data_IF_720550023560
#
_entry.id   IF_720550023560
#
_cell.length_a   1.000
_cell.length_b   1.000
_cell.length_c   1.000
_cell.angle_alpha   90.00
_cell.angle_beta   90.00
_cell.angle_gamma   90.00
#
_symmetry.space_group_name_H-M   'P 1'
#
loop_
_entity.id
_entity.type
_entity.pdbx_description
1 polymer ?
#
# COMPACT_ATOMS: atom_id res chain seq x y z
N UNK A 1 -54.58 -14.99 1.48
CA UNK A 1 -53.64 -15.37 2.49
C UNK A 1 -52.46 -15.00 1.70
N UNK A 2 -52.23 -13.29 2.44
CA UNK A 2 -52.34 -13.29 3.99
C UNK A 2 -51.09 -13.50 4.72
N UNK A 3 -49.78 -13.02 4.54
CA UNK A 3 -49.10 -12.34 5.90
C UNK A 3 -47.90 -11.67 5.26
N UNK A 4 -48.37 -9.92 5.86
CA UNK A 4 -47.12 -8.94 5.58
C UNK A 4 -46.24 -9.24 6.83
N UNK A 5 -44.87 -8.56 6.74
CA UNK A 5 -43.91 -8.55 7.23
C UNK A 5 -43.37 -8.65 8.75
N UNK A 6 -41.92 -9.40 9.52
CA UNK A 6 -41.72 -8.78 10.67
C UNK A 6 -40.48 -8.80 10.51
N UNK A 7 -40.41 -7.64 11.53
CA UNK A 7 -39.56 -6.21 11.58
C UNK A 7 -38.32 -7.00 12.90
N UNK A 8 -36.91 -6.67 13.25
CA UNK A 8 -36.57 -7.02 14.53
C UNK A 8 -35.33 -6.27 14.00
N UNK A 9 -34.63 -5.10 14.04
CA UNK A 9 -33.73 -4.45 15.11
C UNK A 9 -32.99 -4.75 16.31
N UNK A 10 -32.26 -4.46 15.81
CA UNK A 10 -30.90 -4.76 16.86
C UNK A 10 -29.91 -3.44 16.83
N UNK A 11 -29.86 -2.19 16.61
CA UNK A 11 -28.71 -1.22 16.69
C UNK A 11 -28.25 -1.54 17.89
N UNK A 12 -26.82 -1.61 17.76
CA UNK A 12 -26.10 -1.81 19.52
C UNK A 12 -25.81 -0.02 19.13
N UNK A 13 -26.33 0.83 20.31
CA UNK A 13 -25.92 1.69 20.47
C UNK A 13 -24.92 1.76 21.56
N UNK A 14 -23.86 1.99 21.72
CA UNK A 14 -22.61 2.20 22.73
C UNK A 14 -23.30 3.28 23.45
N UNK A 15 -23.79 3.44 24.55
CA UNK A 15 -23.67 4.83 25.55
C UNK A 15 -22.78 5.33 25.96
N UNK A 16 -23.07 6.72 25.87
CA UNK A 16 -22.05 7.38 26.63
C UNK A 16 -21.85 7.34 28.19
N UNK A 17 -20.35 6.67 28.47
CA UNK A 17 -20.58 7.01 30.28
C UNK A 17 -19.81 8.33 30.00
N UNK A 18 -20.70 9.12 31.23
CA UNK A 18 -20.76 10.16 31.64
C UNK A 18 -20.24 10.19 33.23
N UNK A 19 -18.77 9.80 33.25
CA UNK A 19 -18.53 10.15 34.69
C UNK A 19 -19.14 11.18 35.20
N UNK A 20 -19.86 11.24 36.22
CA UNK A 20 -20.55 12.64 37.18
C UNK A 20 -18.74 12.87 37.98
N UNK A 21 -19.07 14.39 38.25
CA UNK A 21 -18.04 15.31 38.30
C UNK A 21 -17.77 15.15 40.00
N UNK A 22 -16.90 16.29 40.29
CA UNK A 22 -17.80 17.38 41.17
C UNK A 22 -17.36 19.00 40.95
N UNK A 23 -18.21 19.74 40.80
CA UNK A 23 -17.99 20.74 40.54
C UNK A 23 -18.26 21.94 41.84
N UNK A 24 -17.78 22.66 42.41
CA UNK A 24 -18.19 22.97 43.88
C UNK A 24 -19.00 24.40 44.11
N UNK A 25 -19.61 24.86 44.67
CA UNK A 25 -19.82 25.61 45.76
C UNK A 25 -20.32 26.40 47.24
N UNK A 26 -19.49 27.08 47.66
CA UNK A 26 -19.58 27.11 48.95
C UNK A 26 -20.67 28.08 49.49
N UNK A 27 -21.44 27.28 50.97
CA UNK A 27 -22.45 28.19 51.96
C UNK A 27 -22.45 27.91 53.13
N UNK A 28 -21.71 27.94 54.28
CA UNK A 28 -22.45 28.61 55.39
C UNK A 28 -20.82 29.62 55.74
N UNK A 29 -21.20 30.74 55.85
CA UNK A 29 -21.12 31.69 56.83
C UNK A 29 -21.73 32.20 58.06
N UNK A 30 -21.28 31.97 59.12
CA UNK A 30 -21.11 32.44 60.07
C UNK A 30 -20.89 32.35 61.41
N UNK A 31 -19.26 33.53 61.41
CA UNK A 31 -19.40 33.97 62.64
C UNK A 31 -18.48 32.98 63.90
N UNK A 32 -17.47 33.24 63.70
CA UNK A 32 -16.85 33.38 65.01
C UNK A 32 -15.48 34.21 65.10
N UNK A 33 -15.58 35.56 65.58
CA UNK A 33 -14.71 36.81 65.37
C UNK A 33 -13.61 35.99 66.26
N UNK A 34 -12.15 36.10 66.02
CA UNK A 34 -11.06 36.22 67.04
C UNK A 34 -10.34 37.13 66.74
N UNK A 35 -9.80 38.03 66.95
CA UNK A 35 -8.72 38.82 67.45
C UNK A 35 -7.52 38.58 66.17
N UNK A 36 -7.39 39.31 64.80
CA UNK A 36 -6.33 39.85 64.26
C UNK A 36 -5.01 40.20 65.31
N UNK A 37 -4.18 38.81 65.50
CA UNK A 37 -3.00 39.04 66.06
C UNK A 37 -1.86 37.85 65.40
N UNK A 38 -1.41 38.47 64.27
CA UNK A 38 -0.15 37.33 63.67
C UNK A 38 -0.87 35.66 62.94
N UNK A 39 -0.70 35.45 61.65
CA UNK A 39 0.41 35.02 60.91
C UNK A 39 0.08 34.89 59.79
N UNK A 40 0.77 36.61 59.12
CA UNK A 40 0.52 36.59 57.28
C UNK A 40 1.19 35.95 56.72
N UNK A 41 2.37 35.33 57.67
CA UNK A 41 3.71 34.80 56.85
C UNK A 41 3.05 33.23 56.90
N UNK A 42 2.17 32.29 57.83
CA UNK A 42 1.49 31.15 57.71
C UNK A 42 0.68 30.99 56.72
N UNK A 43 0.11 31.74 56.14
CA UNK A 43 -0.82 31.44 55.31
C UNK A 43 -0.41 31.77 53.89
N UNK A 44 0.78 32.73 53.57
CA UNK A 44 2.09 32.86 52.53
C UNK A 44 2.27 31.44 52.42
N UNK A 45 2.78 31.09 53.97
CA UNK A 45 4.04 29.64 53.45
C UNK A 45 2.65 28.59 53.27
N UNK A 46 1.71 28.66 53.76
CA UNK A 46 0.93 27.21 53.34
C UNK A 46 -0.01 27.44 51.08
N UNK A 47 -0.06 28.71 51.21
CA UNK A 47 -0.29 28.84 49.80
C UNK A 47 1.36 28.53 49.12
N UNK A 48 2.34 29.11 49.43
CA UNK A 48 4.21 28.93 48.72
C UNK A 48 3.75 27.31 48.74
N UNK A 49 2.84 26.31 50.10
CA UNK A 49 3.53 24.69 49.79
C UNK A 49 2.13 24.25 48.94
N UNK A 50 1.34 24.71 48.82
CA UNK A 50 0.48 24.46 48.06
C UNK A 50 0.36 24.43 46.64
N UNK A 51 0.84 25.68 45.82
CA UNK A 51 1.36 25.76 44.99
C UNK A 51 2.79 25.05 44.45
N UNK A 52 4.05 25.02 45.15
CA UNK A 52 4.37 23.47 44.42
C UNK A 52 4.16 22.21 45.14
N UNK A 53 3.08 21.84 45.41
CA UNK A 53 2.44 20.69 45.41
C UNK A 53 1.62 20.78 44.27
N UNK A 54 1.42 21.43 43.82
CA UNK A 54 0.46 21.46 42.39
C UNK A 54 1.47 21.44 41.45
N UNK A 55 2.14 22.59 41.26
CA UNK A 55 3.97 22.29 40.06
C UNK A 55 3.86 21.20 40.11
N UNK A 56 4.30 20.47 41.21
CA UNK A 56 4.56 19.35 41.11
C UNK A 56 4.42 18.01 40.93
N UNK A 57 2.97 18.18 41.01
CA UNK A 57 1.51 17.31 40.45
C UNK A 57 1.26 17.52 38.87
N UNK A 58 1.58 18.75 38.52
CA UNK A 58 1.34 18.76 37.50
C UNK A 58 2.67 18.97 36.11
N UNK A 59 3.67 18.59 36.60
CA UNK A 59 4.79 18.38 36.40
C UNK A 59 4.90 16.61 35.97
N UNK A 60 4.46 15.90 37.24
CA UNK A 60 4.57 14.81 36.81
C UNK A 60 3.30 13.78 36.06
N UNK A 61 2.30 14.39 35.91
CA UNK A 61 1.31 14.18 35.38
C UNK A 61 1.90 14.73 33.33
N UNK A 62 2.47 15.94 33.11
CA UNK A 62 3.41 16.15 31.92
C UNK A 62 4.32 14.82 31.98
N UNK A 63 4.91 14.75 32.56
CA UNK A 63 6.28 13.29 32.21
C UNK A 63 5.20 11.91 32.23
N UNK A 64 4.21 11.49 32.86
CA UNK A 64 3.48 10.58 32.58
C UNK A 64 2.44 10.97 30.97
N UNK A 65 2.39 11.95 30.16
CA UNK A 65 1.78 12.04 29.53
C UNK A 65 2.71 11.96 28.04
N UNK A 66 4.36 12.38 28.52
CA UNK A 66 5.12 12.58 27.61
C UNK A 66 5.62 11.38 27.50
N UNK A 67 6.04 10.18 28.54
CA UNK A 67 5.83 8.63 27.99
C UNK A 67 5.12 7.90 27.24
N UNK A 68 3.38 8.58 27.81
CA UNK A 68 2.85 7.95 26.74
C UNK A 68 2.92 8.05 25.47
N UNK A 69 3.02 9.71 25.54
CA UNK A 69 2.95 9.69 23.78
C UNK A 69 4.16 9.30 23.17
N UNK A 70 5.54 9.03 23.74
CA UNK A 70 6.70 8.28 23.52
C UNK A 70 6.70 6.58 23.01
N UNK A 71 5.89 5.90 24.23
CA UNK A 71 5.22 5.33 23.48
C UNK A 71 4.27 4.53 22.47
N UNK A 72 3.21 5.22 22.51
CA UNK A 72 2.88 5.45 21.47
C UNK A 72 3.37 5.81 19.76
N UNK A 73 3.93 6.72 19.42
CA UNK A 73 4.78 7.29 18.45
C UNK A 73 6.11 6.00 17.91
N UNK A 74 6.68 4.87 19.25
CA UNK A 74 7.80 3.99 19.04
C UNK A 74 6.41 2.81 18.31
N UNK A 75 5.01 2.64 18.95
CA UNK A 75 4.56 1.64 18.31
C UNK A 75 3.89 1.95 17.20
N UNK A 76 3.50 3.52 16.49
CA UNK A 76 3.39 3.88 15.38
C UNK A 76 4.38 3.56 14.40
N UNK A 77 5.38 3.69 15.09
CA UNK A 77 7.00 3.29 14.03
C UNK A 77 6.46 2.08 13.59
N UNK A 78 6.46 1.38 14.41
CA UNK A 78 6.36 -0.75 14.32
C UNK A 78 5.56 -0.72 13.15
N UNK A 79 4.43 -0.20 13.66
CA UNK A 79 3.25 -0.33 12.99
C UNK A 79 3.63 0.31 11.59
N UNK A 80 4.00 0.77 11.18
CA UNK A 80 4.31 1.70 9.39
C UNK A 80 5.45 0.76 8.98
N UNK A 81 6.13 0.31 10.03
CA UNK A 81 7.09 -0.33 9.29
C UNK A 81 6.39 -2.04 8.71
N UNK A 82 5.42 -2.76 9.59
CA UNK A 82 5.37 -4.08 9.31
C UNK A 82 4.01 -3.45 8.11
N UNK A 83 3.46 -2.06 7.85
CA UNK A 83 2.47 -2.08 6.90
C UNK A 83 3.33 -1.48 5.52
N UNK A 84 4.38 -1.09 5.78
CA UNK A 84 5.50 -0.87 4.55
C UNK A 84 5.81 -2.29 4.13
N UNK A 85 6.18 -3.68 5.08
CA UNK A 85 7.06 -4.77 4.45
C UNK A 85 5.39 -5.63 4.59
N UNK A 86 4.51 -5.30 4.67
CA UNK A 86 3.21 -5.84 4.08
C UNK A 86 2.44 -5.44 2.66
N UNK A 87 3.32 -4.39 2.48
CA UNK A 87 3.01 -3.71 1.18
C UNK A 87 3.91 -4.38 0.11
N UNK A 88 4.91 -4.37 0.69
CA UNK A 88 6.54 -4.83 -0.35
C UNK A 88 6.21 -6.34 -0.61
N UNK A 89 5.39 -7.15 0.53
CA UNK A 89 5.31 -8.40 0.26
C UNK A 89 3.82 -8.82 -0.93
N UNK A 90 2.74 -7.24 -0.52
CA UNK A 90 1.53 -7.69 -1.24
C UNK A 90 1.71 -7.41 -3.18
N UNK A 91 3.10 -6.90 -2.98
CA UNK A 91 4.00 -7.09 -4.63
C UNK A 91 3.59 -8.19 -4.89
N UNK A 92 3.73 -9.24 -4.18
CA UNK A 92 4.16 -10.62 -5.27
C UNK A 92 2.83 -10.36 -6.57
N UNK A 93 1.70 -10.29 -6.74
CA UNK A 93 0.49 -10.25 -7.07
C UNK A 93 0.59 -9.07 -8.78
N UNK A 94 1.72 -8.53 -7.96
CA UNK A 94 1.91 -6.61 -8.96
C UNK A 94 3.44 -7.40 -10.00
N UNK A 95 3.99 -8.08 -9.41
CA UNK A 95 4.86 -8.85 -10.13
C UNK A 95 4.40 -9.74 -11.22
N UNK A 96 3.97 -10.78 -10.81
CA UNK A 96 3.15 -11.86 -11.69
C UNK A 96 2.16 -11.05 -12.77
N UNK A 97 1.87 -10.18 -12.72
CA UNK A 97 1.11 -8.91 -13.34
C UNK A 97 1.90 -8.43 -14.76
N UNK A 98 3.16 -7.80 -13.87
CA UNK A 98 3.96 -7.25 -14.84
C UNK A 98 5.00 -8.31 -15.48
N UNK A 99 5.39 -9.16 -14.99
CA UNK A 99 5.56 -10.03 -16.28
C UNK A 99 5.11 -10.58 -17.37
N UNK A 100 4.13 -11.13 -16.99
CA UNK A 100 2.93 -11.10 -17.99
C UNK A 100 2.05 -10.27 -18.85
N UNK A 101 2.35 -9.25 -18.45
CA UNK A 101 2.44 -7.93 -19.62
C UNK A 101 3.63 -8.30 -20.28
N UNK A 102 4.45 -7.56 -19.68
CA UNK A 102 5.80 -7.74 -20.50
C UNK A 102 6.29 -8.93 -21.73
N UNK A 103 5.74 -9.87 -21.00
CA UNK A 103 6.01 -11.44 -22.11
C UNK A 103 5.34 -11.36 -22.96
N UNK A 104 3.73 -11.13 -22.69
CA UNK A 104 2.53 -10.68 -23.68
C UNK A 104 3.53 -9.81 -24.58
N UNK A 105 3.94 -8.76 -24.30
CA UNK A 105 4.24 -7.68 -25.02
C UNK A 105 5.23 -8.06 -26.13
N UNK A 106 6.33 -8.76 -25.37
CA UNK A 106 7.14 -9.68 -25.88
C UNK A 106 7.34 -10.53 -27.12
N UNK A 107 5.69 -11.29 -27.08
CA UNK A 107 5.15 -12.47 -28.02
C UNK A 107 4.34 -11.64 -29.22
N UNK A 108 4.09 -10.30 -28.44
CA UNK A 108 3.49 -9.41 -30.07
C UNK A 108 4.39 -8.88 -31.15
N UNK A 109 5.63 -8.20 -30.51
CA UNK A 109 7.08 -7.84 -31.36
C UNK A 109 7.56 -9.04 -31.74
N UNK A 110 7.66 -10.55 -31.44
CA UNK A 110 8.20 -11.28 -31.80
C UNK A 110 7.50 -11.77 -32.99
N UNK A 111 6.31 -11.86 -33.02
CA UNK A 111 5.04 -12.51 -33.66
C UNK A 111 5.63 -11.13 -35.13
N UNK A 112 5.52 -9.91 -35.00
CA UNK A 112 5.66 -8.79 -35.74
C UNK A 112 6.49 -9.30 -36.65
N UNK A 113 7.90 -9.28 -36.25
CA UNK A 113 9.10 -9.89 -36.50
C UNK A 113 9.57 -10.90 -36.89
N UNK A 114 8.58 -11.63 -37.29
CA UNK A 114 8.51 -13.11 -37.95
C UNK A 114 7.93 -13.33 -39.60
N UNK A 115 7.56 -11.83 -39.86
CA UNK A 115 6.64 -11.84 -41.00
C UNK A 115 5.26 -12.78 -41.59
N UNK A 116 5.42 -13.68 -40.70
CA UNK A 116 3.60 -14.27 -40.40
C UNK A 116 2.57 -12.80 -40.01
N UNK A 117 1.79 -12.78 -40.67
CA UNK A 117 0.55 -11.91 -40.65
C UNK A 117 0.17 -11.74 -38.58
N UNK A 118 -0.08 -10.45 -38.41
CA UNK A 118 -0.56 -10.33 -37.38
C UNK A 118 -0.98 -11.37 -36.50
N UNK A 119 -0.91 -11.33 -35.37
CA UNK A 119 -1.46 -11.92 -34.29
C UNK A 119 -3.14 -11.89 -34.59
N UNK A 120 -4.14 -12.65 -34.75
CA UNK A 120 -5.42 -12.51 -35.33
C UNK A 120 -6.24 -11.68 -34.26
N UNK A 121 -5.56 -11.40 -33.00
CA UNK A 121 -6.22 -10.74 -31.60
C UNK A 121 -6.09 -9.19 -31.97
N UNK A 122 -6.87 -8.65 -33.09
CA UNK A 122 -7.31 -7.48 -33.02
C UNK A 122 -8.30 -7.08 -32.29
N UNK A 123 -8.08 -7.24 -30.95
CA UNK A 123 -9.42 -6.85 -30.17
C UNK A 123 -8.91 -5.53 -29.95
N UNK A 124 -9.80 -4.49 -30.28
CA UNK A 124 -9.78 -3.29 -29.59
C UNK A 124 -9.77 -3.04 -27.82
N UNK A 125 -8.68 -2.58 -27.30
CA UNK A 125 -9.12 -2.11 -26.11
C UNK A 125 -9.65 -1.64 -25.40
N UNK A 126 -10.70 -2.35 -24.92
CA UNK A 126 -11.78 -1.77 -23.75
C UNK A 126 -12.88 -2.84 -23.86
N UNK A 127 -12.76 -3.21 -22.51
CA UNK A 127 -14.08 -3.96 -21.79
C UNK A 127 -14.02 -5.51 -22.12
N UNK A 128 -13.01 -6.24 -21.64
CA UNK A 128 -12.94 -7.67 -22.78
C UNK A 128 -13.73 -8.27 -21.25
N UNK A 129 -15.04 -9.17 -22.33
CA UNK A 129 -15.35 -10.10 -21.44
C UNK A 129 -15.15 -11.21 -20.85
N UNK A 130 -14.91 -12.36 -19.65
CA UNK A 130 -14.50 -13.26 -19.63
C UNK A 130 -14.10 -14.30 -20.58
N UNK A 131 -14.74 -14.24 -20.95
CA UNK A 131 -15.12 -15.14 -22.09
C UNK A 131 -14.03 -14.87 -23.33
N UNK A 132 -14.10 -13.51 -23.55
CA UNK A 132 -12.62 -13.25 -24.23
C UNK A 132 -11.48 -13.04 -23.54
N UNK A 133 -11.55 -12.86 -22.21
CA UNK A 133 -10.12 -13.09 -21.90
C UNK A 133 -9.54 -14.35 -21.85
N UNK A 134 -10.76 -15.61 -21.55
CA UNK A 134 -9.89 -16.87 -21.80
C UNK A 134 -9.36 -17.19 -23.45
N UNK A 135 -10.02 -16.60 -24.27
CA UNK A 135 -10.07 -16.41 -25.77
C UNK A 135 -8.60 -15.89 -25.89
N UNK A 136 -7.96 -15.14 -24.87
CA UNK A 136 -6.66 -14.10 -25.36
C UNK A 136 -5.64 -14.80 -24.29
N UNK A 137 -6.13 -15.67 -23.39
CA UNK A 137 -4.72 -16.43 -22.51
C UNK A 137 -4.70 -17.73 -23.70
N UNK A 138 -5.71 -18.26 -24.63
CA UNK A 138 -5.27 -19.20 -25.09
C UNK A 138 -5.02 -18.85 -26.54
N UNK A 139 -4.87 -17.97 -27.29
CA UNK A 139 -4.30 -17.04 -28.17
C UNK A 139 -3.08 -16.86 -27.58
N UNK A 140 -1.88 -16.16 -26.98
CA UNK A 140 -0.51 -15.84 -26.57
C UNK A 140 -0.32 -17.24 -26.04
N UNK A 141 -0.89 -18.49 -25.51
CA UNK A 141 -0.21 -19.20 -25.12
C UNK A 141 -0.07 -20.42 -26.26
N UNK A 142 -0.72 -20.37 -27.15
CA UNK A 142 -0.45 -20.82 -28.53
C UNK A 142 0.38 -20.03 -29.68
N UNK A 143 0.23 -18.49 -29.68
CA UNK A 143 1.75 -17.61 -30.15
C UNK A 143 2.90 -17.91 -29.71
N UNK A 144 3.45 -18.34 -28.46
CA UNK A 144 4.62 -18.55 -28.06
C UNK A 144 4.98 -19.49 -28.52
N UNK A 145 4.16 -21.18 -28.65
CA UNK A 145 4.77 -21.84 -29.01
C UNK A 145 4.86 -22.04 -31.02
N UNK A 146 4.59 -20.92 -31.38
CA UNK A 146 5.32 -20.52 -32.85
C UNK A 146 6.37 -19.84 -32.85
N UNK A 147 6.75 -18.99 -32.04
CA UNK A 147 8.28 -18.23 -31.75
C UNK A 147 9.08 -19.11 -32.03
N UNK A 148 9.75 -18.96 -32.51
CA UNK A 148 11.56 -19.61 -32.60
C UNK A 148 12.18 -18.55 -31.80
N UNK A 149 13.33 -19.36 -31.34
CA UNK A 149 14.57 -18.82 -30.61
C UNK A 149 15.55 -18.29 -31.44
N UNK A 150 15.55 -18.33 -33.02
CA UNK A 150 16.01 -17.90 -33.66
C UNK A 150 15.20 -16.14 -34.11
N UNK A 151 13.99 -15.80 -33.98
CA UNK A 151 13.48 -15.02 -34.02
C UNK A 151 13.82 -13.72 -33.15
N UNK A 152 14.49 -14.37 -31.51
CA UNK A 152 14.58 -13.53 -29.93
C UNK A 152 16.15 -13.17 -30.29
N UNK A 153 17.12 -14.35 -31.35
CA UNK A 153 18.56 -13.81 -31.48
C UNK A 153 18.13 -12.66 -32.20
N UNK A 154 17.46 -12.49 -33.26
CA UNK A 154 17.71 -11.67 -34.33
C UNK A 154 17.37 -10.54 -33.74
N UNK A 155 16.46 -10.16 -32.90
CA UNK A 155 15.85 -8.95 -32.46
C UNK A 155 16.83 -8.58 -31.11
N UNK A 156 18.41 -9.14 -31.18
CA UNK A 156 19.12 -9.10 -29.92
C UNK A 156 18.78 -9.62 -28.34
N UNK A 157 17.73 -10.63 -28.39
CA UNK A 157 17.64 -11.53 -27.14
C UNK A 157 18.36 -12.66 -27.05
N UNK A 158 18.99 -12.91 -26.04
CA UNK A 158 19.53 -14.00 -25.78
C UNK A 158 18.50 -15.44 -25.30
N UNK A 159 19.29 -16.64 -25.39
CA UNK A 159 18.47 -18.05 -25.06
C UNK A 159 17.40 -17.67 -23.61
N UNK A 160 18.02 -17.01 -22.69
CA UNK A 160 17.11 -16.71 -21.16
C UNK A 160 15.83 -16.00 -21.57
N UNK A 161 15.56 -15.16 -22.74
CA UNK A 161 14.31 -14.66 -22.72
C UNK A 161 13.62 -15.84 -23.57
N UNK A 162 14.08 -16.95 -24.49
CA UNK A 162 13.28 -17.75 -24.86
C UNK A 162 13.15 -18.86 -23.32
N UNK A 163 13.31 -19.52 -23.14
CA UNK A 163 12.82 -20.18 -21.40
C UNK A 163 11.86 -18.81 -21.16
N UNK A 164 12.27 -17.80 -20.79
CA UNK A 164 10.95 -17.14 -20.07
C UNK A 164 9.82 -17.18 -21.21
N UNK A 165 9.74 -16.93 -22.22
CA UNK A 165 8.12 -17.29 -23.32
C UNK A 165 7.59 -18.49 -22.64
N UNK A 166 8.57 -19.21 -22.79
CA UNK A 166 7.98 -20.89 -22.44
C UNK A 166 7.06 -20.96 -21.85
N UNK A 167 7.94 -20.24 -20.47
CA UNK A 167 7.14 -20.42 -19.36
C UNK A 167 6.02 -19.23 -19.28
N UNK A 168 5.66 -18.63 -20.26
CA UNK A 168 4.82 -17.67 -20.31
C UNK A 168 3.23 -18.15 -19.65
N UNK A 169 2.69 -19.18 -19.63
CA UNK A 169 1.56 -20.42 -19.25
C UNK A 169 1.33 -20.25 -17.93
N UNK A 170 2.58 -20.15 -17.45
CA UNK A 170 2.70 -20.21 -15.27
C UNK A 170 2.16 -18.74 -15.03
N UNK A 171 2.40 -17.45 -16.13
CA UNK A 171 2.21 -16.52 -16.02
C UNK A 171 0.93 -15.71 -16.42
N UNK A 172 0.23 -15.78 -17.34
CA UNK A 172 -0.59 -15.51 -18.38
C UNK A 172 -1.65 -15.44 -17.59
N UNK A 173 -2.54 -16.39 -16.95
CA UNK A 173 -3.58 -16.04 -15.82
C UNK A 173 -3.40 -14.34 -15.41
N UNK A 174 -1.97 -14.28 -14.92
CA UNK A 174 -2.17 -12.69 -14.08
C UNK A 174 -2.27 -11.15 -15.02
N UNK A 175 -2.01 -11.77 -16.26
CA UNK A 175 -1.99 -10.42 -17.44
C UNK A 175 -3.03 -9.76 -16.82
N UNK A 176 -2.85 -8.11 -16.96
CA UNK A 176 -3.79 -7.03 -16.97
C UNK A 176 -4.54 -7.16 -18.50
N UNK A 177 -5.70 -6.06 -18.15
CA UNK A 177 -6.74 -6.03 -19.35
C UNK A 177 -5.63 -5.75 -20.71
N UNK A 178 -5.04 -4.75 -19.95
CA UNK A 178 -4.20 -3.20 -21.16
C UNK A 178 -2.79 -3.72 -20.33
N UNK A 179 -1.80 -4.57 -21.32
CA UNK A 179 -0.66 -4.29 -20.93
C UNK A 179 0.30 -2.92 -20.80
N UNK A 180 0.06 -1.90 -21.76
CA UNK A 180 0.99 -0.21 -21.32
C UNK A 180 0.07 -0.03 -20.45
N UNK A 181 -0.42 -0.37 -19.43
CA UNK A 181 -0.45 0.31 -18.07
C UNK A 181 0.10 -0.23 -17.05
N UNK A 182 0.66 -1.22 -17.08
CA UNK A 182 1.75 -1.59 -15.81
C UNK A 182 3.29 -1.16 -16.27
N UNK A 183 3.55 -0.36 -17.26
CA UNK A 183 4.73 -0.13 -17.73
C UNK A 183 5.39 0.49 -16.68
N UNK A 184 4.79 2.11 -16.80
CA UNK A 184 5.75 2.74 -15.26
C UNK A 184 5.73 2.40 -14.63
N UNK A 185 4.60 1.19 -13.87
CA UNK A 185 4.65 0.63 -12.78
C UNK A 185 5.87 -0.28 -12.16
N UNK A 186 6.11 -0.81 -13.59
CA UNK A 186 6.93 -2.29 -13.10
C UNK A 186 8.42 -1.27 -13.28
N UNK A 187 8.52 -0.47 -14.04
CA UNK A 187 9.57 0.14 -14.60
C UNK A 187 10.30 1.02 -13.30
N UNK A 188 9.61 1.96 -12.40
CA UNK A 188 9.52 2.42 -11.02
C UNK A 188 10.01 0.69 -10.00
N UNK A 189 9.67 0.12 -10.32
CA UNK A 189 9.80 -1.44 -9.15
C UNK A 189 11.05 -1.46 -9.23
N UNK A 190 11.88 -1.80 -10.59
CA UNK A 190 12.52 -2.62 -11.19
C UNK A 190 14.18 -1.04 -10.60
N UNK A 191 13.87 0.17 -10.78
CA UNK A 191 14.38 0.60 -10.44
C UNK A 191 14.62 0.68 -8.75
N UNK A 192 13.85 1.07 -8.20
CA UNK A 192 13.86 0.29 -6.41
C UNK A 192 14.75 -0.89 -6.52
N UNK A 193 14.68 -1.91 -6.98
CA UNK A 193 14.93 -3.36 -6.84
C UNK A 193 16.14 -3.29 -7.29
N UNK A 194 16.82 -2.71 -8.40
CA UNK A 194 18.28 -2.39 -9.06
C UNK A 194 19.15 -2.67 -7.92
N UNK A 195 19.35 -2.13 -6.87
CA UNK A 195 20.39 -2.49 -5.67
C UNK A 195 19.91 -4.07 -5.04
N UNK A 196 18.73 -4.50 -4.89
CA UNK A 196 18.61 -5.54 -3.86
C UNK A 196 18.67 -6.50 -5.11
N UNK A 197 18.56 -6.64 -6.32
CA UNK A 197 18.02 -7.99 -6.90
C UNK A 197 18.86 -7.47 -8.64
N UNK A 198 20.22 -7.25 -8.74
CA UNK A 198 20.79 -6.41 -9.96
C UNK A 198 20.54 -7.42 -11.29
N UNK A 199 20.58 -8.94 -11.19
CA UNK A 199 20.21 -10.28 -11.91
C UNK A 199 18.71 -9.91 -12.59
N UNK A 200 18.01 -9.51 -11.58
CA UNK A 200 16.43 -9.11 -12.16
C UNK A 200 16.40 -7.88 -12.84
N UNK A 201 16.87 -7.01 -12.02
CA UNK A 201 16.86 -5.57 -13.24
C UNK A 201 17.71 -5.78 -14.28
N UNK A 202 18.97 -6.76 -14.33
CA UNK A 202 19.16 -6.95 -15.75
C UNK A 202 18.24 -7.55 -17.03
N UNK A 203 17.68 -8.46 -16.41
CA UNK A 203 16.78 -9.42 -17.31
C UNK A 203 16.20 -8.72 -18.05
N UNK A 204 15.12 -7.45 -17.17
CA UNK A 204 14.25 -7.35 -17.24
C UNK A 204 14.15 -5.88 -18.37
N UNK A 205 14.99 -5.44 -17.76
CA UNK A 205 15.83 -3.87 -18.23
C UNK A 205 15.77 -4.42 -19.80
N UNK A 206 16.72 -5.34 -20.23
CA UNK A 206 17.02 -5.51 -21.77
C UNK A 206 15.71 -5.72 -22.31
N UNK A 207 14.43 -5.92 -22.05
CA UNK A 207 13.33 -6.06 -22.38
C UNK A 207 12.27 -4.84 -23.08
N UNK A 208 12.86 -3.60 -21.83
CA UNK A 208 12.08 -2.40 -22.04
C UNK A 208 12.36 -1.55 -23.37
N UNK A 209 13.54 -1.68 -24.24
CA UNK A 209 13.94 -1.15 -25.51
C UNK A 209 12.75 -1.83 -26.84
N UNK A 210 12.86 -3.01 -26.29
CA UNK A 210 12.19 -3.81 -27.45
C UNK A 210 10.63 -3.77 -27.30
N UNK A 211 10.21 -3.99 -26.32
CA UNK A 211 8.25 -4.10 -25.55
C UNK A 211 8.01 -2.85 -25.77
N UNK A 212 8.89 -1.78 -25.57
CA UNK A 212 8.39 -0.31 -25.42
C UNK A 212 8.70 0.88 -25.65
N UNK A 213 10.23 0.36 -26.74
CA UNK A 213 10.70 1.41 -27.61
C UNK A 213 11.41 2.08 -26.17
N UNK A 214 11.35 2.10 -25.16
CA UNK A 214 11.87 3.56 -24.03
C UNK A 214 13.08 2.18 -23.11
N UNK A 215 13.60 3.26 -22.62
CA UNK A 215 14.55 2.88 -21.60
C UNK A 215 13.78 2.62 -19.71
N UNK A 216 13.77 1.40 -19.05
CA UNK A 216 13.51 1.64 -17.96
C UNK A 216 13.67 3.04 -17.32
N UNK A 217 14.58 3.99 -16.99
CA UNK A 217 14.86 5.25 -16.78
C UNK A 217 13.63 6.09 -17.43
N UNK A 218 13.55 6.12 -18.76
CA UNK A 218 12.36 7.01 -19.59
C UNK A 218 11.22 6.40 -18.99
N UNK A 219 10.54 5.13 -18.81
CA UNK A 219 9.51 4.18 -17.99
C UNK A 219 8.96 4.93 -17.50
N UNK A 220 10.07 4.99 -16.55
CA UNK A 220 9.82 4.85 -14.96
C UNK A 220 9.82 6.73 -14.59
N UNK A 221 9.81 7.73 -15.66
CA UNK A 221 10.10 9.28 -15.34
C UNK A 221 8.68 9.63 -16.05
N UNK A 222 7.80 8.87 -16.96
CA UNK A 222 6.77 9.53 -17.22
C UNK A 222 5.65 9.84 -16.19
N UNK A 223 5.95 9.68 -15.29
CA UNK A 223 4.60 10.25 -14.55
C UNK A 223 4.96 10.61 -12.93
#
# INVERSE_FOLDING_TARGET
>A
MSHKPRTSSSKILRTHSRGTGPTPLPQDASMLSSEASWSEDDDDVLKFSTTQFALKATNDCIQRKFARLQANALRLKRELWLLQRHVKNFNHPLYETWEADILTRLIEVAHAHQRRHKLHAGVAIGESTVAERENLYHAYNNAVKQIRESTLLKIGLDEKYYEALLRYHEVAPYRSPNPFQTENAFAKWLIDEREQRPAKFDFWAKLFPVCYDRTVEESASMF
#
